data_IF_645172425362
#
_entry.id   IF_645172425362
#
_cell.length_a   1.000
_cell.length_b   1.000
_cell.length_c   1.000
_cell.angle_alpha   90.00
_cell.angle_beta   90.00
_cell.angle_gamma   90.00
#
_symmetry.space_group_name_H-M   'P 1'
#
loop_
_entity.id
_entity.type
_entity.pdbx_description
1 polymer ?
#
# COMPACT_ATOMS: atom_id res chain seq x y z
N UNK A 1 20.91 102.63 23.25
CA UNK A 1 20.72 101.73 22.64
C UNK A 1 21.94 101.30 21.59
N UNK A 2 22.87 100.99 22.26
CA UNK A 2 24.01 100.69 21.30
C UNK A 2 24.40 99.24 21.45
N UNK A 3 23.94 99.05 19.83
CA UNK A 3 24.15 97.55 19.39
C UNK A 3 25.80 97.50 18.99
N UNK A 4 26.38 96.77 19.71
CA UNK A 4 27.77 96.13 19.18
C UNK A 4 27.39 95.32 17.89
N UNK A 5 27.77 95.64 17.24
CA UNK A 5 27.61 95.16 15.51
C UNK A 5 29.27 94.62 15.72
N UNK A 6 29.48 92.89 16.15
CA UNK A 6 30.31 92.20 16.13
C UNK A 6 31.01 91.91 14.82
N UNK A 7 31.47 92.49 14.12
CA UNK A 7 32.62 92.50 12.48
C UNK A 7 33.08 91.27 12.75
N UNK A 8 32.75 90.19 12.69
CA UNK A 8 33.46 88.77 11.89
C UNK A 8 34.49 88.91 10.92
N UNK A 9 35.65 89.49 11.44
CA UNK A 9 36.79 89.44 10.33
C UNK A 9 37.20 88.18 10.44
N UNK A 10 36.55 88.03 8.57
CA UNK A 10 37.00 86.19 7.96
C UNK A 10 38.19 86.78 8.02
N UNK A 11 38.88 85.86 8.41
CA UNK A 11 40.54 85.74 8.77
C UNK A 11 40.76 84.65 7.48
N UNK A 12 41.91 84.42 6.77
CA UNK A 12 42.45 83.34 5.95
C UNK A 12 43.00 82.81 7.06
N UNK A 13 42.64 80.92 7.29
CA UNK A 13 43.41 80.18 7.97
C UNK A 13 45.19 79.79 7.72
N UNK A 14 45.91 79.92 8.66
CA UNK A 14 46.92 80.03 8.49
C UNK A 14 47.78 78.95 7.99
N UNK A 15 48.67 78.72 7.86
CA UNK A 15 48.90 77.44 7.02
C UNK A 15 49.47 76.39 7.92
N UNK A 16 49.95 76.61 9.44
CA UNK A 16 49.42 75.62 10.45
C UNK A 16 48.37 75.67 10.76
N UNK A 17 46.89 75.87 10.65
CA UNK A 17 45.83 75.49 11.15
C UNK A 17 45.35 74.43 9.80
N UNK A 18 45.67 74.84 8.43
CA UNK A 18 45.37 74.17 7.41
C UNK A 18 46.51 72.67 7.84
N UNK A 19 47.70 72.60 7.99
CA UNK A 19 48.17 71.45 8.10
C UNK A 19 47.90 70.94 9.61
N UNK A 20 46.52 71.48 10.53
CA UNK A 20 45.95 70.72 11.63
C UNK A 20 44.88 70.21 11.42
N UNK A 21 43.70 70.78 10.35
CA UNK A 21 43.06 70.42 9.85
C UNK A 21 42.94 68.92 9.05
N UNK A 22 44.25 69.24 8.18
CA UNK A 22 44.49 67.84 7.53
C UNK A 22 45.17 66.51 8.59
N UNK A 23 46.13 66.79 9.25
CA UNK A 23 45.84 65.77 10.55
C UNK A 23 45.21 65.46 11.10
N UNK A 24 43.91 66.15 11.24
CA UNK A 24 42.60 65.30 12.18
C UNK A 24 41.68 64.27 11.08
N UNK A 25 41.73 65.17 9.62
CA UNK A 25 40.66 64.55 8.64
C UNK A 25 41.54 63.57 8.20
N UNK A 26 42.83 63.06 8.59
CA UNK A 26 43.61 61.50 8.22
C UNK A 26 43.65 60.96 9.49
N UNK A 27 42.98 61.16 10.78
CA UNK A 27 43.11 60.64 12.15
C UNK A 27 41.28 60.10 11.84
N UNK A 28 41.25 61.30 11.57
CA UNK A 28 39.11 60.82 11.42
C UNK A 28 38.84 59.75 10.87
N UNK A 29 39.40 60.03 9.20
CA UNK A 29 39.43 58.77 8.42
C UNK A 29 39.92 57.10 8.36
N UNK A 30 41.31 57.57 8.98
CA UNK A 30 41.65 55.95 10.12
C UNK A 30 40.29 55.89 10.80
N UNK A 31 39.76 56.58 11.41
CA UNK A 31 39.07 56.11 13.06
C UNK A 31 38.22 55.36 12.22
N UNK A 32 37.05 56.74 11.09
CA UNK A 32 35.63 56.27 10.31
C UNK A 32 36.34 54.73 9.52
N UNK A 33 37.13 54.30 8.95
CA UNK A 33 37.18 53.17 8.38
C UNK A 33 37.69 51.52 9.43
N UNK A 34 38.24 52.00 10.82
CA UNK A 34 38.40 50.99 11.53
C UNK A 34 37.22 50.44 12.17
N UNK A 35 36.18 51.57 12.49
CA UNK A 35 34.92 51.49 12.91
C UNK A 35 33.49 50.69 12.08
N UNK A 36 34.12 50.80 10.45
CA UNK A 36 33.57 50.01 9.11
C UNK A 36 33.82 48.80 9.72
N UNK A 37 34.90 48.75 9.32
CA UNK A 37 35.57 47.03 9.61
C UNK A 37 35.04 46.34 10.84
N UNK A 38 35.46 47.08 11.84
CA UNK A 38 34.35 46.77 13.21
C UNK A 38 33.54 46.40 12.98
N UNK A 39 32.66 46.71 12.87
CA UNK A 39 31.07 46.87 12.30
C UNK A 39 30.50 46.11 11.47
N UNK A 40 31.64 46.16 9.80
CA UNK A 40 31.08 44.62 9.09
C UNK A 40 32.12 43.48 9.46
N UNK A 41 32.70 42.85 9.81
CA UNK A 41 33.45 41.65 10.03
C UNK A 41 32.45 40.95 10.76
N UNK A 42 31.82 41.15 11.65
CA UNK A 42 30.90 39.99 12.45
C UNK A 42 29.69 39.56 11.60
N UNK A 43 29.57 41.05 10.73
CA UNK A 43 28.14 40.68 10.06
C UNK A 43 28.36 39.74 8.69
N UNK A 44 29.67 40.19 8.22
CA UNK A 44 30.33 39.38 6.96
C UNK A 44 30.51 37.42 7.27
N UNK A 45 31.01 37.70 8.64
CA UNK A 45 31.04 36.38 9.71
C UNK A 45 30.00 35.24 9.59
N UNK A 46 28.70 36.28 10.50
CA UNK A 46 27.51 35.66 10.42
C UNK A 46 26.63 35.12 8.74
N UNK A 47 27.02 36.12 7.50
CA UNK A 47 26.66 35.79 6.44
C UNK A 47 27.30 34.71 6.11
N UNK A 48 28.48 34.22 5.72
CA UNK A 48 29.40 33.24 5.76
C UNK A 48 28.65 32.18 6.60
N UNK A 49 28.41 32.38 7.74
CA UNK A 49 28.16 31.00 8.77
C UNK A 49 26.62 30.66 8.23
N UNK A 50 25.81 31.33 7.65
CA UNK A 50 24.26 31.26 7.39
C UNK A 50 24.49 30.60 6.10
N UNK A 51 24.74 31.35 5.38
CA UNK A 51 25.01 30.31 3.75
C UNK A 51 25.39 28.73 4.01
N UNK A 52 26.94 29.08 5.06
CA UNK A 52 26.82 27.41 5.04
C UNK A 52 25.91 26.58 5.52
N UNK A 53 25.20 26.79 6.68
CA UNK A 53 24.04 26.50 7.34
C UNK A 53 22.95 26.01 6.23
N UNK A 54 22.85 27.03 5.49
CA UNK A 54 21.77 27.00 4.63
C UNK A 54 22.31 25.97 3.22
N UNK A 55 23.21 25.95 2.61
CA UNK A 55 23.85 24.94 1.58
C UNK A 55 24.14 23.73 2.35
N UNK A 56 24.36 23.12 3.24
CA UNK A 56 24.20 22.07 4.41
C UNK A 56 22.28 21.79 4.52
N UNK A 57 21.61 22.54 4.86
CA UNK A 57 20.16 22.15 5.30
C UNK A 57 19.67 21.87 3.79
N UNK A 58 20.07 22.59 2.35
CA UNK A 58 19.70 22.16 1.42
C UNK A 58 20.38 20.54 0.85
N UNK A 59 21.46 20.62 1.05
CA UNK A 59 21.80 19.13 0.60
C UNK A 59 21.20 18.18 1.36
N UNK A 60 20.84 18.33 2.49
CA UNK A 60 20.21 17.28 3.57
C UNK A 60 18.66 17.07 2.96
N UNK A 61 17.83 18.24 2.68
CA UNK A 61 16.43 18.21 2.15
C UNK A 61 16.95 17.36 0.74
N UNK A 62 17.54 17.45 -0.09
CA UNK A 62 17.75 17.15 -1.53
C UNK A 62 18.17 15.74 -0.88
N UNK A 63 18.81 15.46 -0.34
CA UNK A 63 18.91 13.79 0.38
C UNK A 63 17.68 13.12 0.49
N UNK A 64 17.13 13.61 1.55
CA UNK A 64 15.78 13.17 1.90
C UNK A 64 14.96 12.62 0.96
N UNK A 65 14.36 13.76 0.19
CA UNK A 65 14.09 13.71 -0.95
C UNK A 65 13.96 12.60 -2.01
N UNK A 66 15.16 12.12 -2.17
CA UNK A 66 16.03 11.23 -3.16
C UNK A 66 15.53 9.97 -1.99
N UNK A 67 15.58 9.77 -0.48
CA UNK A 67 15.53 8.72 -0.49
C UNK A 67 13.82 8.12 -0.12
N UNK A 68 13.04 9.53 -0.10
CA UNK A 68 11.81 9.61 0.42
C UNK A 68 10.96 8.80 -1.33
N UNK A 69 11.90 9.54 -2.22
CA UNK A 69 11.52 8.94 -3.59
C UNK A 69 11.44 7.35 -3.82
N UNK A 70 12.47 6.71 -3.62
CA UNK A 70 13.35 5.67 -4.07
C UNK A 70 11.76 4.86 -2.73
N UNK A 71 12.09 5.06 -1.66
CA UNK A 71 10.93 4.67 -0.44
C UNK A 71 9.95 4.20 -1.20
N UNK A 72 8.90 5.07 -1.62
CA UNK A 72 7.77 5.13 -2.21
C UNK A 72 7.90 4.18 -3.49
N UNK A 73 8.52 4.40 -4.03
CA UNK A 73 8.42 3.58 -5.58
C UNK A 73 8.91 1.99 -4.98
N UNK A 74 9.87 1.54 -4.26
CA UNK A 74 10.21 0.55 -3.45
C UNK A 74 8.62 -0.39 -2.84
N UNK A 75 8.08 0.33 -2.15
CA UNK A 75 6.75 0.05 -1.31
C UNK A 75 5.89 -0.23 -2.54
N UNK A 76 5.25 0.53 -3.48
CA UNK A 76 4.62 0.14 -4.70
C UNK A 76 5.10 -1.32 -5.65
N UNK A 77 6.24 -0.73 -5.89
CA UNK A 77 6.85 -2.49 -6.09
C UNK A 77 6.44 -3.62 -5.52
N UNK A 78 6.95 -3.44 -4.15
CA UNK A 78 6.53 -4.83 -3.11
C UNK A 78 4.87 -4.88 -2.77
N UNK A 79 4.27 -4.17 -2.57
CA UNK A 79 2.55 -4.07 -2.68
C UNK A 79 2.09 -5.17 -3.98
N UNK A 80 2.55 -4.17 -5.28
CA UNK A 80 2.19 -5.06 -6.91
C UNK A 80 2.60 -5.78 -6.67
N UNK A 81 3.52 -6.68 -6.51
CA UNK A 81 4.20 -7.83 -6.27
C UNK A 81 3.49 -8.76 -5.33
N UNK A 82 3.24 -7.92 -4.02
CA UNK A 82 2.49 -9.17 -2.96
C UNK A 82 1.09 -9.45 -3.46
N UNK A 83 0.37 -7.91 -4.43
CA UNK A 83 -1.04 -8.32 -5.09
C UNK A 83 -1.01 -9.54 -6.01
N UNK A 84 0.02 -9.53 -6.42
CA UNK A 84 0.20 -10.71 -7.82
C UNK A 84 0.47 -12.01 -7.23
N UNK A 85 1.43 -12.23 -6.22
CA UNK A 85 2.12 -13.30 -5.18
C UNK A 85 0.46 -14.26 -4.63
N UNK A 86 -0.60 -12.79 -4.47
CA UNK A 86 -1.42 -13.46 -3.30
C UNK A 86 -2.46 -14.07 -4.64
N UNK A 87 -2.44 -13.60 -5.92
CA UNK A 87 -3.63 -14.11 -7.03
C UNK A 87 -2.91 -15.04 -7.25
N UNK A 88 -1.79 -15.43 -7.68
CA UNK A 88 -0.84 -16.31 -7.97
C UNK A 88 -0.92 -17.93 -7.01
N UNK A 89 -0.55 -17.48 -5.72
CA UNK A 89 -1.33 -18.33 -4.63
C UNK A 89 -2.76 -19.08 -5.08
N UNK A 90 -3.75 -18.01 -4.91
CA UNK A 90 -5.02 -18.64 -5.22
C UNK A 90 -5.56 -19.54 -6.80
N UNK A 91 -4.87 -19.01 -8.05
CA UNK A 91 -4.57 -20.09 -8.91
C UNK A 91 -4.31 -21.52 -9.11
N UNK A 92 -2.95 -21.41 -8.05
CA UNK A 92 -2.44 -22.76 -7.52
C UNK A 92 -2.96 -23.66 -6.76
N UNK A 93 -3.96 -22.85 -5.93
CA UNK A 93 -5.36 -23.75 -5.00
C UNK A 93 -5.93 -24.32 -5.64
N UNK A 94 -6.49 -23.43 -7.09
CA UNK A 94 -7.44 -24.26 -7.77
C UNK A 94 -7.10 -25.30 -8.18
N UNK A 95 -5.83 -24.96 -8.88
CA UNK A 95 -5.27 -26.29 -10.15
C UNK A 95 -5.11 -27.05 -9.03
N UNK A 96 -4.92 -27.02 -8.13
CA UNK A 96 -4.67 -28.32 -7.03
C UNK A 96 -5.73 -28.90 -6.32
N UNK A 97 -6.49 -28.42 -6.37
CA UNK A 97 -8.14 -28.90 -5.99
C UNK A 97 -9.15 -28.62 -6.75
N UNK A 98 -9.53 -29.55 -7.51
CA UNK A 98 -10.66 -29.22 -8.48
C UNK A 98 -11.88 -29.57 -8.12
N UNK A 99 -12.23 -29.22 -6.68
CA UNK A 99 -13.41 -29.58 -6.04
C UNK A 99 -13.36 -28.58 -5.26
N UNK A 100 -12.67 -27.46 -5.56
CA UNK A 100 -12.90 -26.18 -4.71
C UNK A 100 -13.20 -25.44 -6.05
N UNK A 101 -14.37 -24.13 -6.33
CA UNK A 101 -14.96 -23.20 -7.12
C UNK A 101 -14.41 -22.13 -6.40
N UNK A 102 -13.75 -21.01 -7.44
CA UNK A 102 -13.29 -19.74 -7.35
C UNK A 102 -14.38 -18.68 -6.00
N UNK A 103 -15.52 -19.23 -5.82
CA UNK A 103 -16.12 -18.42 -4.79
C UNK A 103 -15.73 -18.85 -3.82
N UNK A 104 -15.35 -19.89 -3.47
CA UNK A 104 -14.54 -21.06 -1.98
C UNK A 104 -13.40 -20.58 -1.90
N UNK A 105 -13.00 -19.64 -2.64
CA UNK A 105 -11.27 -19.30 -1.96
C UNK A 105 -11.07 -17.74 -2.02
N UNK A 106 -11.50 -16.90 -0.91
CA UNK A 106 -11.45 -15.42 -1.04
C UNK A 106 -10.21 -15.09 -0.03
N UNK A 107 -10.08 -13.67 -0.28
CA UNK A 107 -9.24 -12.73 0.47
C UNK A 107 -7.89 -11.86 -0.38
N UNK A 108 -7.42 -11.02 0.39
CA UNK A 108 -6.70 -10.17 -0.43
C UNK A 108 -5.18 -10.59 0.41
N UNK A 109 -4.98 -11.20 1.42
CA UNK A 109 -3.69 -11.65 1.83
C UNK A 109 -3.63 -12.90 1.72
N UNK A 110 -2.35 -13.42 2.52
CA UNK A 110 -2.36 -14.80 2.66
C UNK A 110 -2.95 -15.62 3.38
N UNK A 111 -2.88 -14.86 4.47
CA UNK A 111 -3.36 -15.05 5.68
C UNK A 111 -4.73 -15.08 5.71
N UNK A 112 -6.03 -14.85 4.35
CA UNK A 112 -7.11 -14.52 4.39
C UNK A 112 -7.05 -15.70 3.86
N UNK A 113 -6.37 -16.05 2.50
CA UNK A 113 -6.34 -17.20 1.65
C UNK A 113 -6.13 -18.34 2.48
N UNK A 114 -5.51 -18.79 3.07
CA UNK A 114 -5.13 -19.49 4.09
C UNK A 114 -6.66 -20.36 5.32
N UNK A 115 -6.87 -19.28 5.30
CA UNK A 115 -8.05 -19.48 5.99
C UNK A 115 -9.76 -19.68 5.83
N UNK A 116 -9.39 -18.95 4.64
CA UNK A 116 -10.16 -19.89 3.17
C UNK A 116 -10.32 -20.96 2.87
N UNK A 117 -9.27 -21.16 2.44
CA UNK A 117 -8.91 -22.77 2.28
C UNK A 117 -9.35 -23.42 3.34
N UNK A 118 -9.09 -23.52 4.62
CA UNK A 118 -9.36 -24.29 5.48
C UNK A 118 -10.77 -24.63 5.57
N UNK A 119 -11.57 -23.69 5.68
CA UNK A 119 -13.15 -23.35 5.71
C UNK A 119 -13.53 -24.66 4.69
N UNK A 120 -12.83 -24.01 3.27
CA UNK A 120 -13.39 -25.23 1.88
C UNK A 120 -13.01 -26.60 2.30
N UNK A 121 -11.71 -26.52 2.80
CA UNK A 121 -11.37 -28.11 3.14
C UNK A 121 -12.59 -29.05 4.36
N UNK A 122 -12.88 -27.92 5.20
CA UNK A 122 -13.61 -28.40 6.11
C UNK A 122 -15.36 -28.55 5.31
N UNK A 123 -15.57 -28.33 4.68
CA UNK A 123 -16.87 -28.23 4.25
C UNK A 123 -16.93 -29.46 2.73
N UNK A 124 -15.87 -29.17 1.69
CA UNK A 124 -15.77 -30.27 1.18
C UNK A 124 -15.26 -32.08 1.86
N UNK A 125 -14.72 -32.05 2.95
CA UNK A 125 -14.80 -33.38 4.00
C UNK A 125 -16.24 -33.73 4.82
N UNK A 126 -16.77 -32.91 5.11
CA UNK A 126 -18.55 -32.90 5.47
C UNK A 126 -19.01 -33.41 4.43
N UNK A 127 -19.28 -32.58 3.22
CA UNK A 127 -19.80 -33.12 1.60
C UNK A 127 -19.40 -34.47 1.74
N UNK A 128 -18.27 -35.22 1.64
CA UNK A 128 -17.83 -36.15 1.11
C UNK A 128 -18.50 -37.30 1.99
N UNK A 129 -17.90 -36.60 3.28
CA UNK A 129 -18.89 -38.10 4.47
C UNK A 129 -20.49 -38.00 4.45
N UNK A 130 -20.90 -36.66 4.27
CA UNK A 130 -22.16 -36.82 3.29
C UNK A 130 -22.92 -38.20 2.16
N UNK A 131 -22.02 -37.43 1.92
CA UNK A 131 -22.57 -38.62 -0.12
C UNK A 131 -22.37 -39.86 0.69
N UNK A 132 -21.20 -40.56 1.00
CA UNK A 132 -20.79 -41.42 1.51
C UNK A 132 -21.42 -42.08 2.38
N UNK A 133 -22.35 -41.73 3.32
CA UNK A 133 -23.29 -41.94 4.33
C UNK A 133 -24.57 -42.18 3.31
N UNK A 134 -25.04 -41.23 2.21
CA UNK A 134 -26.12 -41.51 1.47
C UNK A 134 -25.78 -42.76 0.37
N UNK A 135 -24.97 -42.93 -0.05
CA UNK A 135 -24.35 -43.64 -0.52
C UNK A 135 -24.32 -45.56 0.23
N UNK A 136 -23.82 -45.18 1.24
CA UNK A 136 -24.37 -46.89 2.07
C UNK A 136 -25.77 -46.80 2.49
N UNK A 137 -26.50 -45.91 3.07
CA UNK A 137 -28.02 -46.00 2.95
C UNK A 137 -28.69 -46.41 2.01
N UNK A 138 -28.31 -46.15 0.58
CA UNK A 138 -29.13 -46.22 -0.23
C UNK A 138 -28.39 -47.54 -1.42
N UNK A 139 -27.53 -47.98 -0.64
CA UNK A 139 -27.13 -49.68 -1.11
C UNK A 139 -28.00 -50.60 -0.47
N UNK A 140 -28.71 -51.19 -1.44
CA UNK A 140 -29.80 -52.11 -1.42
C UNK A 140 -28.72 -53.25 -0.46
N UNK A 141 -29.68 -54.11 0.43
CA UNK A 141 -28.91 -55.50 0.61
C UNK A 141 -28.81 -56.25 -0.48
N UNK A 142 -28.01 -56.84 -0.27
CA UNK A 142 -27.63 -58.32 -1.96
C UNK A 142 -28.68 -59.03 -1.79
N UNK A 143 -29.90 -58.59 -0.52
CA UNK A 143 -30.75 -60.08 -0.55
C UNK A 143 -32.30 -59.70 -0.85
N UNK A 144 -32.63 -58.64 -0.95
CA UNK A 144 -33.56 -58.17 -1.82
C UNK A 144 -34.03 -59.11 -3.58
N UNK A 145 -34.65 -60.53 -3.28
CA UNK A 145 -34.76 -61.19 -4.07
C UNK A 145 -35.17 -60.60 -5.18
N UNK A 146 -34.54 -60.26 -6.32
CA UNK A 146 -35.47 -60.08 -7.89
C UNK A 146 -36.28 -60.30 -7.71
N UNK A 147 -37.33 -59.22 -8.21
CA UNK A 147 -38.73 -58.97 -8.75
C UNK A 147 -38.95 -60.12 -9.13
N UNK A 148 -39.20 -61.44 -9.17
CA UNK A 148 -39.76 -62.42 -9.80
C UNK A 148 -41.42 -62.25 -9.93
N UNK A 149 -41.38 -61.22 -11.23
CA UNK A 149 -43.00 -61.16 -11.55
C UNK A 149 -43.37 -63.17 -11.38
N UNK A 150 -44.89 -63.05 -11.02
CA UNK A 150 -45.54 -63.97 -10.83
C UNK A 150 -45.52 -65.13 -11.92
N UNK A 151 -44.57 -66.58 -11.68
CA UNK A 151 -44.06 -67.59 -12.22
C UNK A 151 -45.08 -67.75 -13.32
N UNK A 152 -44.97 -67.76 -14.64
CA UNK A 152 -45.77 -68.48 -15.65
C UNK A 152 -45.48 -69.51 -15.81
N UNK A 153 -44.27 -70.47 -15.43
CA UNK A 153 -44.16 -71.75 -15.79
C UNK A 153 -44.80 -72.47 -15.55
N UNK A 154 -46.15 -72.66 -14.25
CA UNK A 154 -46.98 -73.58 -14.58
C UNK A 154 -48.68 -72.92 -15.12
N UNK A 155 -48.59 -71.97 -15.80
CA UNK A 155 -49.80 -72.17 -16.34
C UNK A 155 -50.14 -72.43 -17.97
N UNK A 156 -50.85 -72.93 -18.26
CA UNK A 156 -51.62 -73.33 -19.82
C UNK A 156 -51.70 -71.81 -20.32
N UNK A 157 -51.32 -72.47 -21.75
CA UNK A 157 -51.50 -71.18 -23.14
C UNK A 157 -52.31 -70.24 -22.78
N UNK A 158 -53.89 -70.89 -22.26
CA UNK A 158 -55.01 -70.39 -22.21
C UNK A 158 -55.16 -69.51 -20.86
N UNK A 159 -54.48 -69.80 -19.81
CA UNK A 159 -54.37 -69.25 -18.45
C UNK A 159 -53.50 -67.77 -18.52
N UNK A 160 -52.66 -68.22 -19.29
CA UNK A 160 -51.10 -66.76 -19.70
C UNK A 160 -51.71 -65.90 -20.63
N UNK A 161 -53.04 -66.34 -21.57
CA UNK A 161 -53.51 -64.99 -22.45
C UNK A 161 -54.52 -64.79 -21.37
N UNK A 162 -55.67 -65.29 -20.69
CA UNK A 162 -56.22 -64.48 -19.80
C UNK A 162 -55.44 -63.93 -18.74
N UNK A 163 -54.37 -63.98 -17.83
CA UNK A 163 -53.72 -62.93 -17.14
C UNK A 163 -53.23 -61.67 -18.24
N UNK A 164 -53.02 -62.39 -18.97
CA UNK A 164 -52.64 -61.04 -20.24
C UNK A 164 -53.57 -60.11 -20.21
N UNK A 165 -54.70 -60.07 -20.61
CA UNK A 165 -55.58 -59.60 -20.93
C UNK A 165 -56.46 -58.93 -19.62
N UNK A 166 -55.98 -59.09 -18.82
CA UNK A 166 -56.24 -59.18 -17.08
C UNK A 166 -55.49 -58.04 -16.58
N UNK A 167 -54.25 -58.03 -16.73
CA UNK A 167 -53.11 -57.42 -16.71
C UNK A 167 -53.31 -56.27 -17.42
N UNK A 168 -53.80 -56.17 -19.10
CA UNK A 168 -53.67 -55.18 -19.94
C UNK A 168 -55.25 -53.94 -19.27
N UNK A 169 -56.30 -54.69 -18.91
CA UNK A 169 -57.37 -54.44 -18.65
C UNK A 169 -57.38 -52.97 -17.49
N UNK A 170 -56.57 -53.86 -16.21
CA UNK A 170 -56.09 -52.88 -14.81
C UNK A 170 -55.18 -51.88 -15.28
N UNK A 171 -54.46 -51.61 -16.00
CA UNK A 171 -53.56 -50.43 -16.37
C UNK A 171 -54.35 -49.51 -17.84
N UNK A 172 -55.44 -49.63 -18.02
CA UNK A 172 -56.47 -48.62 -18.56
C UNK A 172 -57.75 -47.99 -18.20
N UNK A 173 -57.97 -48.82 -16.50
CA UNK A 173 -58.38 -47.67 -15.95
C UNK A 173 -57.53 -46.78 -14.72
#
# INVERSE_FOLDING_TARGET
MNGDETTTENQTPTAEEFQAVKAELETEKAKTTGLVEQATKPLQDKVASLETEVATKAGLVAGLEDQLARLSTDYEGARAAYTYAVEDFKKLILDTNPMFTPDLVWGSTVEEVKASVEKANTLVGRLKESLQAQAQAASVPAGAPARTGASTEGLSAKEKINLGLERAKKRKE
#
